data_IF_055603439653
#
_entry.id   IF_055603439653
#
_cell.length_a   1.000
_cell.length_b   1.000
_cell.length_c   1.000
_cell.angle_alpha   90.00
_cell.angle_beta   90.00
_cell.angle_gamma   90.00
#
_symmetry.space_group_name_H-M   'P 1'
#
loop_
_entity.id
_entity.type
_entity.pdbx_description
1 polymer ?
#
# COMPACT_ATOMS: atom_id res chain seq x y z
N UNK A 1 -12.87 -7.53 -48.45
CA UNK A 1 -13.85 -6.57 -47.57
C UNK A 1 -13.40 -7.23 -45.93
N UNK A 2 -13.57 -8.21 -45.65
CA UNK A 2 -12.50 -8.33 -44.49
C UNK A 2 -11.47 -8.21 -44.53
N UNK A 3 -10.38 -8.07 -45.04
CA UNK A 3 -8.89 -7.58 -44.98
C UNK A 3 -8.69 -6.25 -45.34
N UNK A 4 -9.79 -5.35 -45.34
CA UNK A 4 -9.95 -4.33 -45.69
C UNK A 4 -10.42 -3.24 -44.12
N UNK A 5 -11.19 -4.21 -43.31
CA UNK A 5 -11.61 -3.37 -42.34
C UNK A 5 -10.77 -4.19 -41.21
N UNK A 6 -9.62 -4.95 -41.35
CA UNK A 6 -8.43 -5.13 -40.49
C UNK A 6 -7.47 -3.84 -40.39
N UNK A 7 -7.09 -3.15 -41.65
CA UNK A 7 -6.37 -1.92 -41.38
C UNK A 7 -6.86 -0.71 -41.09
N UNK A 8 -8.07 -1.01 -40.74
CA UNK A 8 -9.02 0.45 -39.62
C UNK A 8 -8.24 0.38 -38.34
N UNK A 9 -8.14 0.89 -37.54
CA UNK A 9 -7.83 1.58 -36.82
C UNK A 9 -9.32 1.94 -36.21
N UNK A 10 -9.52 0.95 -35.23
CA UNK A 10 -10.97 1.26 -34.10
C UNK A 10 -10.68 2.74 -33.29
N UNK A 11 -9.83 3.45 -33.23
CA UNK A 11 -9.27 4.19 -32.29
C UNK A 11 -8.06 5.45 -32.70
N UNK A 12 -8.73 5.96 -33.58
CA UNK A 12 -8.32 6.50 -34.76
C UNK A 12 -7.39 7.90 -33.86
N UNK A 13 -7.95 8.55 -32.93
CA UNK A 13 -7.23 9.65 -31.90
C UNK A 13 -6.55 8.98 -31.13
N UNK A 14 -6.36 7.58 -30.70
CA UNK A 14 -4.95 7.45 -29.89
C UNK A 14 -3.76 7.98 -29.56
N UNK A 15 -3.44 7.99 -31.34
CA UNK A 15 -2.12 8.57 -31.37
C UNK A 15 -1.76 10.03 -31.35
N UNK A 16 -2.92 10.76 -31.00
CA UNK A 16 -3.01 12.09 -30.48
C UNK A 16 -3.60 12.32 -29.74
N UNK A 17 -3.70 11.26 -28.36
CA UNK A 17 -3.60 11.25 -26.97
C UNK A 17 -2.13 11.29 -26.40
N UNK A 18 -2.01 12.45 -25.95
CA UNK A 18 -0.84 12.22 -24.56
C UNK A 18 -1.29 11.57 -23.47
N UNK A 19 -1.20 10.08 -23.34
CA UNK A 19 -1.42 9.46 -22.64
C UNK A 19 0.19 9.79 -21.25
N UNK A 20 -0.70 11.05 -20.45
CA UNK A 20 -0.19 11.10 -19.17
C UNK A 20 -0.47 10.15 -18.46
N UNK A 21 0.71 9.24 -17.82
CA UNK A 21 0.21 8.30 -16.95
C UNK A 21 0.55 9.09 -15.92
N UNK A 22 0.38 9.06 -14.71
CA UNK A 22 0.31 9.86 -13.44
C UNK A 22 1.24 9.01 -12.96
N UNK A 23 2.82 8.93 -12.73
CA UNK A 23 3.61 8.11 -12.32
C UNK A 23 3.84 9.01 -11.03
N UNK A 24 3.33 7.86 -9.89
CA UNK A 24 3.85 7.94 -8.41
C UNK A 24 4.78 7.69 -8.42
N UNK A 25 6.16 8.74 -7.46
CA UNK A 25 7.38 8.60 -6.87
C UNK A 25 7.09 7.94 -5.76
N UNK A 26 7.54 6.91 -5.09
CA UNK A 26 7.67 6.41 -4.26
C UNK A 26 8.65 7.05 -2.93
N UNK A 27 8.17 6.79 -1.58
CA UNK A 27 8.89 7.51 -0.54
C UNK A 27 9.91 5.93 -0.25
N UNK A 28 9.58 5.25 -0.16
CA UNK A 28 10.68 4.01 -0.02
C UNK A 28 10.78 3.11 -1.22
N UNK A 29 11.58 2.05 -1.26
CA UNK A 29 11.76 1.28 -2.05
C UNK A 29 12.23 0.06 -1.72
N UNK A 30 12.09 -1.08 -1.87
CA UNK A 30 12.37 -2.67 -1.45
C UNK A 30 12.58 -3.42 -2.26
N UNK A 31 14.14 -3.48 -2.58
CA UNK A 31 14.82 -4.98 -3.40
C UNK A 31 15.45 -5.92 -2.96
N UNK A 32 15.30 -7.06 -3.16
CA UNK A 32 15.91 -8.61 -2.56
C UNK A 32 17.19 -8.57 -3.45
N UNK A 33 18.16 -8.46 -2.58
CA UNK A 33 20.09 -8.34 -2.03
C UNK A 33 19.86 -9.58 -1.61
N UNK A 34 20.49 -10.66 -2.41
CA UNK A 34 21.48 -12.06 -1.58
C UNK A 34 20.29 -12.82 -0.79
N UNK A 35 19.14 -12.34 -1.02
CA UNK A 35 17.99 -13.53 -0.54
C UNK A 35 17.29 -12.70 0.78
N UNK A 36 17.78 -11.48 0.83
CA UNK A 36 17.46 -10.64 1.91
C UNK A 36 16.55 -9.15 1.42
N UNK A 37 16.40 -8.54 2.05
CA UNK A 37 15.17 -7.90 2.05
C UNK A 37 15.59 -6.45 2.39
N UNK A 38 16.08 -5.39 1.28
CA UNK A 38 16.76 -4.66 1.45
C UNK A 38 15.72 -3.19 1.40
N UNK A 39 15.82 -2.33 2.57
CA UNK A 39 15.17 -1.07 2.20
C UNK A 39 15.54 0.20 1.82
N UNK A 40 15.35 0.64 1.28
CA UNK A 40 15.80 2.40 1.05
C UNK A 40 15.03 3.29 0.52
N UNK A 41 15.51 4.47 1.34
CA UNK A 41 14.89 5.45 0.90
C UNK A 41 14.96 6.43 -0.37
N UNK A 42 13.85 6.54 -1.01
CA UNK A 42 14.06 7.04 -2.78
C UNK A 42 14.62 8.82 -2.26
N UNK A 43 15.01 8.78 -3.16
CA UNK A 43 15.00 10.54 -3.44
C UNK A 43 13.62 11.15 -3.89
N UNK A 44 12.93 10.78 -2.61
CA UNK A 44 11.67 11.84 -2.72
C UNK A 44 12.06 13.30 -2.77
N UNK A 45 11.59 13.93 -3.09
CA UNK A 45 11.47 15.61 -3.39
C UNK A 45 11.13 15.91 -1.96
N UNK A 46 11.38 15.52 -0.90
CA UNK A 46 11.19 16.43 0.35
C UNK A 46 11.30 18.01 0.18
N UNK A 47 10.57 18.63 -0.13
CA UNK A 47 10.26 19.84 -0.16
C UNK A 47 11.59 20.91 0.24
N UNK A 48 12.86 21.32 -0.69
CA UNK A 48 13.53 21.92 0.22
C UNK A 48 13.36 22.99 1.01
N UNK A 49 13.23 23.47 1.93
CA UNK A 49 12.96 24.50 2.91
C UNK A 49 14.56 25.29 3.24
N UNK A 50 15.27 26.06 2.51
CA UNK A 50 16.03 27.02 2.68
C UNK A 50 15.61 28.46 3.56
N UNK A 51 16.42 28.49 4.87
CA UNK A 51 16.67 29.59 5.36
C UNK A 51 17.51 30.83 5.12
N UNK A 52 17.35 32.07 4.86
CA UNK A 52 17.69 32.92 4.61
C UNK A 52 18.70 33.86 5.64
N UNK A 53 20.05 32.89 6.17
CA UNK A 53 20.50 33.51 7.47
C UNK A 53 20.88 34.69 7.46
N UNK A 54 21.60 34.62 5.95
CA UNK A 54 21.95 37.09 5.91
C UNK A 54 20.59 37.51 6.18
N UNK A 55 19.65 37.63 5.49
CA UNK A 55 18.77 38.65 5.76
C UNK A 55 18.24 38.38 7.10
N UNK A 56 18.13 37.29 8.20
CA UNK A 56 18.17 36.86 9.23
C UNK A 56 18.40 38.05 10.32
N UNK A 57 20.00 37.78 10.06
CA UNK A 57 21.13 38.19 10.72
C UNK A 57 20.96 39.66 10.77
N UNK A 58 20.96 40.56 9.98
CA UNK A 58 20.77 41.36 9.01
C UNK A 58 19.59 42.28 9.86
N UNK A 59 18.19 41.55 10.00
CA UNK A 59 17.44 42.45 10.65
C UNK A 59 17.64 42.01 11.94
N UNK A 60 18.01 40.77 12.74
CA UNK A 60 18.02 40.82 14.28
C UNK A 60 18.94 42.13 14.73
N UNK A 61 20.06 42.86 14.03
CA UNK A 61 20.54 43.93 14.19
C UNK A 61 19.99 44.95 14.14
N UNK A 62 18.86 45.39 14.01
CA UNK A 62 17.90 46.65 14.12
C UNK A 62 17.51 46.67 15.64
N UNK A 63 17.08 47.94 16.06
CA UNK A 63 16.86 48.42 17.37
C UNK A 63 15.54 48.14 17.82
N UNK A 64 14.48 48.47 16.57
CA UNK A 64 13.06 47.99 16.45
C UNK A 64 13.03 46.77 17.10
N UNK A 65 12.68 46.89 18.44
CA UNK A 65 12.31 45.43 19.35
C UNK A 65 10.92 44.56 18.73
N UNK A 66 10.00 45.58 18.15
CA UNK A 66 8.91 44.29 17.56
C UNK A 66 9.39 43.77 16.18
N UNK A 67 10.65 44.16 15.46
CA UNK A 67 11.10 43.78 14.30
C UNK A 67 11.96 42.55 15.03
N UNK A 68 12.53 42.80 16.18
CA UNK A 68 13.02 41.70 17.16
C UNK A 68 12.45 40.84 17.19
N UNK A 69 11.22 41.05 17.74
CA UNK A 69 10.27 39.56 18.05
C UNK A 69 9.77 39.11 17.11
N UNK A 70 9.02 39.80 16.03
CA UNK A 70 8.66 39.28 14.90
C UNK A 70 9.95 38.09 13.84
N UNK A 71 10.87 39.00 14.13
CA UNK A 71 11.91 37.45 13.08
C UNK A 71 12.62 36.31 13.81
N UNK A 72 12.65 36.30 15.11
CA UNK A 72 12.74 35.64 16.26
C UNK A 72 11.63 34.23 15.79
N UNK A 73 10.56 35.27 16.21
CA UNK A 73 9.22 34.11 15.75
C UNK A 73 9.50 33.29 14.48
N UNK A 74 9.52 34.14 13.39
CA UNK A 74 9.81 33.41 11.87
C UNK A 74 11.20 32.05 12.11
N UNK A 75 12.27 32.52 12.43
CA UNK A 75 12.92 31.29 12.86
C UNK A 75 12.56 30.46 13.67
N UNK A 76 11.80 30.63 14.47
CA UNK A 76 11.01 29.85 15.51
C UNK A 76 10.65 28.61 14.47
N UNK A 77 9.02 29.14 13.65
CA UNK A 77 8.39 28.65 12.60
C UNK A 77 9.04 27.92 11.74
N UNK A 78 10.62 28.02 11.14
CA UNK A 78 10.84 27.73 10.06
C UNK A 78 11.77 26.40 11.10
N UNK A 79 12.63 26.30 12.17
CA UNK A 79 13.00 25.10 12.47
C UNK A 79 11.64 24.77 13.36
N UNK A 80 10.59 24.65 13.24
CA UNK A 80 9.35 23.21 13.85
C UNK A 80 9.08 23.00 12.27
N UNK A 81 9.09 24.04 11.37
CA UNK A 81 8.75 23.12 9.76
C UNK A 81 9.79 22.10 9.83
N UNK A 82 11.74 22.86 9.71
CA UNK A 82 12.11 21.84 9.45
C UNK A 82 12.11 20.39 10.34
N UNK A 83 12.28 20.28 11.25
CA UNK A 83 11.89 19.97 12.24
C UNK A 83 10.84 18.51 11.63
N UNK A 84 9.74 19.49 11.62
CA UNK A 84 8.49 18.56 11.44
C UNK A 84 8.86 17.56 10.05
N UNK A 85 9.04 17.99 9.31
CA UNK A 85 9.76 17.46 7.77
C UNK A 85 11.00 16.07 7.72
N UNK A 86 11.46 16.20 9.37
CA UNK A 86 12.86 15.17 9.29
C UNK A 86 11.84 14.31 10.19
N UNK A 87 10.92 14.90 11.23
CA UNK A 87 10.02 13.51 11.99
C UNK A 87 8.74 13.37 11.10
N UNK A 88 8.60 13.46 9.84
CA UNK A 88 8.02 12.73 9.15
C UNK A 88 8.49 11.91 8.23
N UNK A 89 10.05 11.97 7.63
CA UNK A 89 10.43 11.01 6.86
C UNK A 89 10.72 9.93 7.68
N UNK A 90 11.45 9.97 9.20
CA UNK A 90 11.38 9.31 10.17
C UNK A 90 10.54 7.98 10.27
N UNK A 91 9.52 9.10 10.73
CA UNK A 91 8.42 8.13 10.92
C UNK A 91 7.63 7.64 9.98
N UNK A 92 7.91 7.96 8.57
CA UNK A 92 7.41 7.13 7.12
C UNK A 92 8.72 6.07 6.99
N UNK A 93 9.65 6.18 7.06
CA UNK A 93 10.68 5.10 7.16
C UNK A 93 10.67 3.87 8.27
N UNK A 94 10.00 3.76 9.54
CA UNK A 94 10.23 3.27 10.64
C UNK A 94 8.52 2.42 10.56
N UNK A 95 7.47 3.45 9.64
CA UNK A 95 6.45 2.78 9.41
C UNK A 95 6.52 1.75 8.47
N UNK A 96 7.16 2.02 7.44
CA UNK A 96 7.28 1.39 5.95
C UNK A 96 8.27 0.13 6.55
N UNK A 97 9.20 0.38 7.03
CA UNK A 97 10.06 -1.08 7.55
C UNK A 97 9.22 -2.06 8.10
N UNK A 98 8.63 -1.61 9.53
CA UNK A 98 7.97 -2.48 10.24
C UNK A 98 7.34 -3.11 9.20
N UNK A 99 5.88 -2.54 8.28
CA UNK A 99 5.50 -3.11 7.41
C UNK A 99 5.70 -4.44 6.84
N UNK A 100 6.99 -3.96 5.46
CA UNK A 100 7.92 -4.91 5.39
C UNK A 100 8.17 -5.98 5.85
N UNK A 101 8.78 -5.81 7.21
CA UNK A 101 9.04 -7.24 8.02
C UNK A 101 8.09 -8.11 8.69
N UNK A 102 7.04 -7.55 8.68
CA UNK A 102 5.79 -8.43 8.90
C UNK A 102 5.25 -8.87 7.52
N UNK A 103 5.49 -8.37 6.31
CA UNK A 103 4.95 -8.69 4.85
C UNK A 103 6.14 -9.39 4.26
N UNK A 104 7.16 -9.84 4.98
CA UNK A 104 8.87 -10.18 4.43
C UNK A 104 8.30 -11.72 3.37
N UNK A 105 7.07 -12.45 3.77
CA UNK A 105 6.45 -13.21 2.84
C UNK A 105 6.51 -13.39 1.34
N UNK A 106 5.36 -11.94 1.45
CA UNK A 106 4.60 -11.22 0.36
C UNK A 106 5.86 -10.71 -0.65
N UNK A 107 6.94 -9.67 0.07
CA UNK A 107 8.18 -9.32 -1.15
C UNK A 107 8.70 -10.20 -1.50
N UNK A 108 9.23 -11.43 -1.34
CA UNK A 108 9.98 -12.41 -1.43
C UNK A 108 9.07 -13.22 -2.43
N UNK A 109 8.18 -13.53 -2.15
CA UNK A 109 7.26 -14.38 -3.35
C UNK A 109 6.36 -13.33 -3.66
N UNK A 110 5.62 -13.41 -5.10
CA UNK A 110 4.83 -12.11 -5.85
C UNK A 110 3.81 -13.02 -5.52
N UNK A 111 3.25 -14.18 -5.14
CA UNK A 111 2.24 -14.11 -5.02
C UNK A 111 1.38 -14.77 -4.19
N UNK A 112 2.38 -14.78 -2.81
CA UNK A 112 2.52 -15.05 -1.39
C UNK A 112 1.45 -13.91 -0.94
N UNK A 113 -0.19 -14.41 0.24
CA UNK A 113 -1.19 -13.70 0.51
C UNK A 113 -0.30 -12.69 1.64
N UNK A 114 -1.17 -11.58 1.90
CA UNK A 114 -0.54 -10.71 3.22
C UNK A 114 -0.39 -11.41 4.46
N UNK A 115 0.38 -11.06 5.41
CA UNK A 115 0.14 -11.72 6.49
C UNK A 115 -0.81 -10.37 7.04
N UNK A 116 -1.95 -11.12 8.35
CA UNK A 116 -2.38 -10.05 8.98
C UNK A 116 -1.71 -8.96 9.81
N UNK A 117 -1.70 -7.74 9.36
CA UNK A 117 -1.49 -6.57 10.06
C UNK A 117 -2.22 -5.79 10.31
N UNK A 118 -2.24 -5.11 11.53
CA UNK A 118 -3.71 -4.15 11.81
C UNK A 118 -3.14 -2.82 12.47
N UNK A 119 -3.21 -1.90 12.13
CA UNK A 119 -2.77 -0.41 12.33
C UNK A 119 -2.23 -0.68 14.16
N UNK A 120 -3.41 -1.29 14.96
CA UNK A 120 -2.80 -1.06 16.25
C UNK A 120 -1.95 -2.15 16.37
N UNK A 121 -1.76 -2.31 15.54
CA UNK A 121 0.10 -3.56 16.07
C UNK A 121 0.87 -2.73 15.78
N UNK A 122 0.95 -2.15 14.96
CA UNK A 122 2.00 -1.24 14.67
C UNK A 122 2.34 -0.02 15.80
N UNK A 123 0.94 0.28 15.91
CA UNK A 123 1.15 1.15 16.68
C UNK A 123 1.41 0.88 18.24
N UNK A 124 1.02 0.01 19.22
CA UNK A 124 1.73 -0.59 20.11
C UNK A 124 3.51 -1.13 19.77
N UNK A 125 3.74 -1.57 18.73
CA UNK A 125 5.33 -1.92 18.68
C UNK A 125 6.26 -0.40 18.25
N UNK A 126 5.60 0.28 17.64
CA UNK A 126 6.29 1.37 17.36
C UNK A 126 6.25 2.64 18.19
N UNK A 127 5.27 2.34 19.61
CA UNK A 127 5.21 3.25 20.55
C UNK A 127 4.43 4.48 19.85
N UNK A 128 3.90 4.23 18.88
CA UNK A 128 2.64 5.63 18.16
C UNK A 128 1.22 5.79 18.57
N UNK A 129 0.90 6.99 18.23
CA UNK A 129 -0.32 6.58 18.45
C UNK A 129 -1.35 6.13 16.71
N UNK A 130 -2.84 5.43 17.45
CA UNK A 130 -2.85 4.93 15.86
C UNK A 130 -3.04 6.34 14.87
N UNK A 131 -3.58 6.91 14.91
CA UNK A 131 -3.70 8.11 14.33
C UNK A 131 -2.39 8.63 13.21
N UNK A 132 -1.29 8.25 14.07
CA UNK A 132 -0.38 8.40 13.61
C UNK A 132 0.25 7.94 12.36
N UNK A 133 -0.03 6.62 12.91
CA UNK A 133 0.52 5.49 11.70
C UNK A 133 -0.59 5.55 10.67
N UNK A 134 -1.83 5.67 10.88
CA UNK A 134 -3.19 5.65 9.87
C UNK A 134 -2.45 7.11 8.67
N UNK A 135 -2.08 8.32 9.73
CA UNK A 135 -1.72 9.12 8.56
C UNK A 135 -0.34 8.74 8.08
N UNK A 136 0.90 8.10 7.99
CA UNK A 136 1.85 7.82 7.62
C UNK A 136 1.78 7.21 6.51
N UNK A 137 0.75 6.07 6.48
CA UNK A 137 0.64 5.02 5.50
C UNK A 137 -0.27 5.26 4.49
N UNK A 138 -1.09 6.58 4.69
CA UNK A 138 -1.92 6.94 3.91
C UNK A 138 -1.17 7.92 2.95
N UNK A 139 -1.50 7.82 1.22
CA UNK A 139 -1.12 8.10 0.34
C UNK A 139 0.73 8.00 0.24
N UNK A 140 1.16 7.25 1.01
CA UNK A 140 2.87 7.38 0.99
C UNK A 140 2.71 6.03 0.60
N UNK A 141 3.73 5.51 -1.05
CA UNK A 141 4.18 4.57 -1.76
C UNK A 141 5.56 3.58 -1.52
N UNK A 142 5.15 2.66 -2.00
CA UNK A 142 6.66 1.88 -1.94
C UNK A 142 6.50 1.20 -2.82
N UNK A 143 8.22 1.49 -3.60
CA UNK A 143 8.63 0.54 -4.40
C UNK A 143 8.94 -0.73 -4.46
N UNK A 144 8.21 -1.63 -5.13
CA UNK A 144 8.69 -3.18 -5.02
C UNK A 144 9.29 -3.42 -6.02
N UNK A 145 9.74 -5.18 -6.27
CA UNK A 145 9.89 -5.65 -7.62
C UNK A 145 8.85 -5.96 -7.69
N UNK A 146 7.48 -5.95 -7.64
CA UNK A 146 6.44 -6.29 -8.53
C UNK A 146 5.61 -4.95 -8.98
N UNK A 147 6.04 -3.90 -8.64
CA UNK A 147 5.64 -2.75 -8.76
C UNK A 147 5.24 -1.24 -7.96
N UNK A 148 4.97 -0.27 -8.10
CA UNK A 148 4.83 0.98 -7.10
C UNK A 148 3.50 0.07 -6.51
N UNK A 149 3.36 0.36 -5.23
CA UNK A 149 1.64 0.38 -4.33
C UNK A 149 1.88 1.19 -2.93
N UNK A 150 0.85 1.02 -2.38
CA UNK A 150 0.44 2.09 -1.26
C UNK A 150 0.54 1.46 -0.21
N UNK A 151 1.53 2.18 1.06
CA UNK A 151 1.94 1.33 2.13
C UNK A 151 0.38 0.81 2.75
N UNK A 152 -0.71 1.28 2.61
CA UNK A 152 -2.28 1.21 3.22
C UNK A 152 -2.25 -0.22 2.86
N UNK A 153 -1.70 -0.64 1.47
CA UNK A 153 -2.91 -1.94 0.82
C UNK A 153 -1.88 -3.17 1.69
N UNK A 154 -0.55 -2.78 2.38
CA UNK A 154 -0.02 -3.84 3.02
C UNK A 154 -0.69 -4.64 4.68
N UNK A 155 -1.71 -3.83 5.23
CA UNK A 155 -2.34 -3.63 6.23
C UNK A 155 -3.77 -4.66 5.67
N UNK A 156 -3.85 -6.00 6.27
CA UNK A 156 -4.72 -6.63 6.34
C UNK A 156 -5.83 -7.06 7.47
N UNK A 157 -6.55 -6.94 7.49
CA UNK A 157 -7.56 -7.78 8.72
C UNK A 157 -7.94 -9.11 8.91
N UNK A 158 -7.18 -9.40 9.96
CA UNK A 158 -7.64 -10.60 10.59
C UNK A 158 -9.24 -10.90 10.50
N UNK A 159 -9.28 -11.79 9.82
CA UNK A 159 -10.57 -12.93 9.56
C UNK A 159 -10.71 -13.31 10.66
N UNK A 160 -12.23 -12.88 11.72
CA UNK A 160 -12.75 -13.37 13.25
C UNK A 160 -12.50 -14.42 13.12
N UNK A 161 -12.71 -15.74 12.16
CA UNK A 161 -13.03 -17.21 12.36
C UNK A 161 -11.50 -17.66 12.27
N UNK A 162 -10.54 -17.85 11.94
CA UNK A 162 -9.47 -18.51 11.38
C UNK A 162 -8.17 -17.55 11.68
N UNK A 163 -8.13 -16.25 12.16
CA UNK A 163 -6.74 -15.73 12.41
C UNK A 163 -6.35 -15.30 11.05
N UNK A 164 -6.22 -15.76 10.32
CA UNK A 164 -5.51 -15.52 8.76
C UNK A 164 -6.16 -13.97 8.53
N UNK A 165 -5.22 -14.11 7.29
CA UNK A 165 -5.80 -11.88 6.40
C UNK A 165 -6.57 -12.74 5.65
N UNK A 166 -7.63 -11.62 4.95
CA UNK A 166 -8.28 -11.70 4.01
C UNK A 166 -7.79 -12.43 2.99
N UNK A 167 -7.07 -11.67 2.35
CA UNK A 167 -5.78 -11.91 1.29
C UNK A 167 -5.43 -13.47 1.32
N UNK A 168 -5.61 -13.99 2.23
CA UNK A 168 -4.98 -15.36 2.50
C UNK A 168 -6.26 -16.58 1.85
N UNK A 169 -7.15 -16.02 2.89
CA UNK A 169 -8.85 -16.64 2.37
C UNK A 169 -8.84 -16.21 1.08
N UNK A 170 -9.31 -15.37 0.57
CA UNK A 170 -9.47 -15.31 -1.13
C UNK A 170 -8.54 -16.19 -1.95
N UNK A 171 -7.20 -16.00 -1.75
CA UNK A 171 -6.18 -16.46 -2.50
C UNK A 171 -6.41 -18.48 -2.41
N UNK A 172 -7.22 -19.04 -1.01
CA UNK A 172 -7.24 -20.26 -0.84
C UNK A 172 -8.47 -20.64 -1.48
N UNK A 173 -9.64 -19.26 -1.22
CA UNK A 173 -10.77 -19.60 -2.20
C UNK A 173 -10.60 -19.76 -3.77
N UNK A 174 -9.55 -19.08 -3.83
CA UNK A 174 -9.31 -18.92 -6.23
C UNK A 174 -8.53 -20.35 -6.59
N UNK A 175 -7.94 -20.74 -5.81
CA UNK A 175 -7.03 -22.00 -5.79
C UNK A 175 -7.83 -23.34 -5.93
N UNK A 176 -8.94 -23.48 -4.67
CA UNK A 176 -9.89 -24.62 -5.19
C UNK A 176 -10.60 -24.53 -5.95
N UNK A 177 -11.13 -23.04 -6.49
CA UNK A 177 -12.14 -22.93 -7.34
C UNK A 177 -11.22 -23.03 -8.76
N UNK A 178 -10.26 -22.74 -8.86
CA UNK A 178 -9.21 -22.91 -10.43
C UNK A 178 -8.91 -24.49 -10.33
N UNK A 179 -9.08 -25.35 -9.04
CA UNK A 179 -8.65 -27.10 -9.05
C UNK A 179 -10.29 -27.83 -9.23
N UNK A 180 -11.10 -27.06 -9.23
CA UNK A 180 -12.76 -27.86 -9.31
C UNK A 180 -12.73 -28.25 -10.41
N UNK A 181 -13.44 -29.34 -10.76
CA UNK A 181 -13.95 -29.67 -11.89
C UNK A 181 -15.27 -29.28 -12.57
N UNK A 182 -14.96 -28.63 -13.60
CA UNK A 182 -15.90 -27.81 -14.48
C UNK A 182 -16.91 -29.23 -14.40
N UNK A 183 -17.41 -30.45 -14.61
CA UNK A 183 -18.20 -30.68 -15.15
C UNK A 183 -19.59 -31.07 -13.79
N UNK A 184 -18.49 -30.94 -12.34
CA UNK A 184 -19.23 -30.60 -11.09
C UNK A 184 -18.48 -29.65 -10.48
N UNK A 185 -18.72 -28.39 -10.44
CA UNK A 185 -18.49 -27.76 -9.86
C UNK A 185 -18.68 -27.30 -8.12
N UNK A 186 -17.64 -26.85 -7.69
CA UNK A 186 -18.38 -27.12 -5.81
C UNK A 186 -19.20 -26.34 -5.28
N UNK A 187 -20.08 -26.74 -4.48
CA UNK A 187 -20.89 -25.58 -3.99
C UNK A 187 -19.99 -24.71 -3.09
N UNK A 188 -20.77 -24.01 -2.49
CA UNK A 188 -20.58 -22.63 -1.65
C UNK A 188 -20.67 -23.61 -0.32
N UNK A 189 -21.15 -24.41 0.31
CA UNK A 189 -21.07 -25.33 1.21
C UNK A 189 -20.02 -26.30 0.94
N UNK A 190 -19.55 -27.02 0.05
CA UNK A 190 -18.18 -27.65 -0.18
C UNK A 190 -17.06 -27.33 -0.07
N UNK A 191 -17.08 -25.88 -0.88
CA UNK A 191 -15.94 -24.86 -0.38
C UNK A 191 -15.42 -24.75 0.66
N UNK A 192 -16.52 -24.19 1.81
CA UNK A 192 -16.64 -23.68 2.72
C UNK A 192 -15.69 -25.17 4.35
N UNK A 193 -16.16 -26.20 3.63
CA UNK A 193 -15.85 -27.89 4.06
C UNK A 193 -13.95 -28.23 3.75
N UNK A 194 -14.08 -27.56 2.19
CA UNK A 194 -13.08 -27.56 1.66
C UNK A 194 -11.56 -26.96 2.43
N UNK A 195 -11.82 -25.44 2.87
CA UNK A 195 -11.26 -24.30 3.34
C UNK A 195 -11.11 -24.86 5.01
N UNK A 196 -12.07 -26.01 5.31
CA UNK A 196 -12.00 -26.01 6.97
C UNK A 196 -11.01 -27.28 7.00
N UNK A 197 -10.61 -28.03 6.23
CA UNK A 197 -9.65 -29.22 6.07
C UNK A 197 -8.06 -28.65 5.97
N UNK A 198 -7.94 -27.47 5.48
CA UNK A 198 -6.57 -26.32 5.48
C UNK A 198 -7.14 -25.38 6.65
N UNK A 199 -7.94 -25.53 7.83
CA UNK A 199 -7.99 -24.85 8.90
C UNK A 199 -7.77 -23.69 8.53
N UNK A 200 -8.86 -23.29 7.66
CA UNK A 200 -9.48 -22.14 7.19
C UNK A 200 -10.94 -22.08 7.76
N UNK A 201 -11.37 -21.76 8.71
CA UNK A 201 -12.78 -21.79 9.37
C UNK A 201 -13.46 -20.58 8.29
N UNK A 202 -14.13 -20.69 7.17
CA UNK A 202 -15.11 -19.69 6.46
C UNK A 202 -16.26 -20.15 6.71
N UNK A 203 -17.51 -19.53 7.32
CA UNK A 203 -19.12 -19.84 6.39
C UNK A 203 -18.94 -19.41 5.24
N UNK A 204 -20.33 -20.66 4.97
CA UNK A 204 -20.62 -20.77 3.66
C UNK A 204 -21.57 -19.18 3.18
N UNK A 205 -22.02 -18.57 4.40
CA UNK A 205 -22.10 -16.73 3.32
C UNK A 205 -20.90 -15.87 3.75
N UNK A 206 -20.17 -16.02 3.96
CA UNK A 206 -18.60 -15.77 3.93
C UNK A 206 -17.91 -16.11 2.26
N UNK A 207 -18.26 -17.38 1.90
CA UNK A 207 -17.67 -18.11 0.75
C UNK A 207 -18.37 -17.14 -0.83
N UNK A 208 -19.53 -17.14 0.06
CA UNK A 208 -20.61 -16.37 -1.47
C UNK A 208 -20.18 -15.08 -1.36
N UNK A 209 -19.92 -14.79 -0.24
CA UNK A 209 -19.80 -12.87 0.03
C UNK A 209 -18.11 -12.66 -1.23
N UNK A 210 -17.24 -13.94 -0.71
CA UNK A 210 -15.65 -13.27 -1.50
C UNK A 210 -15.99 -13.52 -2.95
N UNK A 211 -16.72 -14.79 -3.11
CA UNK A 211 -16.98 -15.36 -4.42
C UNK A 211 -17.44 -14.14 -5.43
N UNK A 212 -18.47 -13.76 -5.01
CA UNK A 212 -19.53 -12.29 -5.83
C UNK A 212 -17.96 -11.29 -5.54
N UNK A 213 -17.18 -11.57 -4.60
CA UNK A 213 -16.50 -10.07 -4.97
C UNK A 213 -15.35 -10.51 -6.26
N UNK A 214 -15.22 -11.47 -6.38
CA UNK A 214 -14.21 -11.36 -7.57
C UNK A 214 -14.92 -12.11 -8.79
N UNK A 215 -16.11 -12.00 -8.78
CA UNK A 215 -16.72 -11.61 -10.00
C UNK A 215 -16.79 -13.54 -10.29
N UNK A 216 -16.98 -14.31 -9.23
CA UNK A 216 -17.12 -15.76 -9.90
C UNK A 216 -18.78 -16.46 -9.38
N UNK A 217 -19.07 -16.91 -10.74
CA UNK A 217 -20.72 -16.81 -10.56
C UNK A 217 -20.85 -18.12 -9.94
N UNK A 218 -22.12 -18.75 -9.51
CA UNK A 218 -22.56 -19.37 -8.65
C UNK A 218 -21.75 -20.64 -9.37
N UNK A 219 -21.94 -21.86 -8.52
CA UNK A 219 -21.73 -23.24 -8.85
C UNK A 219 -23.16 -23.81 -9.75
N UNK A 220 -23.91 -23.09 -9.57
CA UNK A 220 -24.69 -23.40 -10.71
C UNK A 220 -24.60 -23.47 -12.20
N UNK A 221 -23.80 -22.03 -12.32
CA UNK A 221 -23.93 -21.01 -13.58
C UNK A 221 -21.99 -21.92 -14.33
N UNK A 222 -21.35 -22.13 -13.21
CA UNK A 222 -20.01 -22.56 -13.32
C UNK A 222 -20.44 -23.66 -14.50
N UNK A 223 -21.18 -24.83 -14.22
CA UNK A 223 -21.44 -25.92 -14.56
C UNK A 223 -21.09 -25.70 -16.08
N UNK A 224 -20.21 -26.09 -17.08
CA UNK A 224 -20.47 -26.49 -18.39
C UNK A 224 -20.85 -27.71 -18.58
#
# INVERSE_FOLDING_TARGET
>A
MYSFIQKLTPSPGEAYQSTFTPFVLPELSVSIEDDELVIRETKYKTPLVSFNSRYFDELSDSDDPNLKSYIKEKKKEYDILQTSLLKRKETIKQVGTAIIMHQQAYFKEADTPLAPLQLTNLAEELNFNQSTISRAVRETYIETPYGSKELKTFLSRRSSQSGLSKDYIVKALEQLIKAEDNAKPLSDQALSDALKAEDISLSRRGVAKYRNQLDIPSSKQRKE
#
